data_IF_991751135470
#
_entry.id   IF_991751135470
#
_cell.length_a   1.000
_cell.length_b   1.000
_cell.length_c   1.000
_cell.angle_alpha   90.00
_cell.angle_beta   90.00
_cell.angle_gamma   90.00
#
_symmetry.space_group_name_H-M   'P 1'
#
loop_
_entity.id
_entity.type
_entity.pdbx_description
1 polymer ?
#
# COMPACT_ATOMS: atom_id res chain seq x y z
N UNK A 1 72.39 -22.14 -53.66
CA UNK A 1 71.18 -22.52 -53.72
C UNK A 1 70.44 -21.40 -52.51
N UNK A 2 69.50 -20.68 -52.60
CA UNK A 2 68.74 -20.24 -52.24
C UNK A 2 67.56 -20.98 -51.40
N UNK A 3 67.36 -20.83 -49.69
CA UNK A 3 66.89 -20.60 -49.36
C UNK A 3 65.66 -19.54 -48.38
N UNK A 4 64.32 -19.33 -49.27
CA UNK A 4 63.51 -17.94 -48.85
C UNK A 4 62.83 -18.23 -47.56
N UNK A 5 62.99 -17.32 -46.38
CA UNK A 5 62.53 -17.23 -45.11
C UNK A 5 61.34 -16.44 -45.32
N UNK A 6 60.14 -17.38 -45.38
CA UNK A 6 58.54 -16.43 -44.93
C UNK A 6 58.43 -16.34 -43.45
N UNK A 7 57.99 -14.61 -43.79
CA UNK A 7 57.87 -13.83 -42.59
C UNK A 7 56.01 -14.40 -42.50
N UNK A 8 56.11 -14.55 -40.73
CA UNK A 8 54.70 -14.89 -40.56
C UNK A 8 53.79 -13.32 -40.45
N UNK A 9 52.70 -13.29 -41.06
CA UNK A 9 51.88 -12.28 -41.04
C UNK A 9 51.13 -12.23 -39.52
N UNK A 10 51.41 -11.10 -38.85
CA UNK A 10 50.71 -10.74 -37.95
C UNK A 10 49.87 -10.57 -37.80
N UNK A 11 48.65 -10.95 -37.14
CA UNK A 11 47.08 -11.23 -36.83
C UNK A 11 46.63 -9.45 -36.88
N UNK A 12 45.52 -8.72 -37.21
CA UNK A 12 45.19 -7.29 -36.46
C UNK A 12 45.30 -7.79 -34.79
N UNK A 13 45.42 -6.44 -34.25
CA UNK A 13 44.69 -6.82 -32.48
C UNK A 13 43.23 -6.41 -32.76
N UNK A 14 42.46 -7.69 -31.91
CA UNK A 14 41.37 -7.05 -31.70
C UNK A 14 40.48 -5.92 -30.48
N UNK A 15 39.67 -5.12 -31.12
CA UNK A 15 39.30 -4.30 -30.69
C UNK A 15 38.55 -4.43 -29.67
N UNK A 16 38.50 -4.24 -28.20
CA UNK A 16 37.33 -4.49 -27.51
C UNK A 16 35.98 -3.77 -27.82
N UNK A 17 35.10 -5.01 -27.56
CA UNK A 17 34.02 -4.84 -27.75
C UNK A 17 33.33 -3.73 -26.82
N UNK A 18 33.05 -2.48 -26.84
CA UNK A 18 32.59 -1.71 -26.08
C UNK A 18 31.32 -2.03 -25.36
N UNK A 19 31.36 -2.55 -24.18
CA UNK A 19 30.33 -3.19 -23.22
C UNK A 19 29.52 -1.41 -22.61
N UNK A 20 28.34 -1.64 -23.60
CA UNK A 20 27.13 -0.71 -23.17
C UNK A 20 27.25 -0.37 -21.79
N UNK A 21 27.25 1.36 -21.40
CA UNK A 21 27.33 1.13 -19.91
C UNK A 21 25.61 0.18 -19.35
N UNK A 22 25.56 -0.43 -18.69
CA UNK A 22 24.10 -0.52 -18.25
C UNK A 22 22.95 0.37 -17.44
N UNK A 23 22.17 0.40 -18.05
CA UNK A 23 20.62 1.62 -17.28
C UNK A 23 21.11 1.96 -15.97
N UNK A 24 21.73 0.96 -14.76
CA UNK A 24 21.73 0.98 -13.74
C UNK A 24 22.93 2.32 -13.57
N UNK A 25 24.09 2.10 -14.00
CA UNK A 25 24.76 3.07 -14.37
C UNK A 25 24.67 4.48 -15.18
N UNK A 26 23.94 4.86 -15.56
CA UNK A 26 23.44 6.13 -16.07
C UNK A 26 22.36 6.82 -14.86
N UNK A 27 21.71 5.77 -13.97
CA UNK A 27 21.33 6.15 -13.10
C UNK A 27 21.96 6.73 -11.51
N UNK A 28 22.92 6.53 -11.68
CA UNK A 28 24.27 6.99 -10.32
C UNK A 28 24.95 8.31 -11.02
N UNK A 29 25.00 8.95 -12.23
CA UNK A 29 25.30 9.95 -12.45
C UNK A 29 24.67 11.04 -12.05
N UNK A 30 22.72 10.84 -12.23
CA UNK A 30 22.40 12.02 -12.06
C UNK A 30 22.28 12.55 -10.18
N UNK A 31 22.45 11.21 -9.55
CA UNK A 31 22.21 11.89 -8.21
C UNK A 31 22.77 13.09 -7.53
N UNK A 32 23.52 13.32 -8.05
CA UNK A 32 25.03 14.21 -7.96
C UNK A 32 24.64 15.79 -8.47
N UNK A 33 23.49 15.80 -8.98
CA UNK A 33 22.80 16.88 -9.63
C UNK A 33 21.61 17.29 -8.50
N UNK A 34 21.75 18.78 -8.28
CA UNK A 34 20.32 19.16 -7.44
C UNK A 34 19.08 19.03 -7.88
N UNK A 35 18.85 18.84 -9.33
CA UNK A 35 18.10 18.39 -10.02
C UNK A 35 17.85 17.01 -9.39
N UNK A 36 18.36 16.01 -9.26
CA UNK A 36 18.48 14.39 -8.97
C UNK A 36 18.10 14.43 -7.48
N UNK A 37 18.63 15.15 -7.13
CA UNK A 37 18.27 14.94 -5.53
C UNK A 37 16.50 15.89 -5.00
N UNK A 38 16.46 16.94 -5.70
CA UNK A 38 14.86 17.23 -5.63
C UNK A 38 13.53 16.21 -6.35
N UNK A 39 14.53 15.40 -7.19
CA UNK A 39 13.76 14.65 -8.25
C UNK A 39 13.40 12.82 -6.99
N UNK A 40 14.74 12.59 -6.45
CA UNK A 40 14.67 11.34 -5.36
C UNK A 40 13.87 11.80 -4.13
N UNK A 41 13.61 13.21 -3.72
CA UNK A 41 13.04 13.66 -2.60
C UNK A 41 11.60 13.78 -2.95
N UNK A 42 11.16 13.85 -4.01
CA UNK A 42 9.99 13.66 -4.67
C UNK A 42 9.14 12.79 -4.67
N UNK A 43 9.77 11.71 -5.47
CA UNK A 43 9.73 10.12 -5.70
C UNK A 43 9.67 9.90 -4.51
N UNK A 44 10.30 9.85 -3.29
CA UNK A 44 10.16 9.61 -1.72
C UNK A 44 8.83 10.03 -1.18
N UNK A 45 8.62 11.79 -1.27
CA UNK A 45 7.54 12.14 -0.80
C UNK A 45 6.07 11.19 -1.28
N UNK A 46 6.27 11.01 -2.82
CA UNK A 46 4.88 10.42 -3.36
C UNK A 46 4.97 9.04 -2.88
N UNK A 47 6.17 7.88 -2.81
CA UNK A 47 5.95 6.65 -2.46
C UNK A 47 4.94 6.42 -1.27
N UNK A 48 5.56 7.46 -0.32
CA UNK A 48 5.05 7.42 1.28
C UNK A 48 3.84 7.80 1.01
N UNK A 49 3.41 9.05 0.05
CA UNK A 49 1.99 9.04 0.35
C UNK A 49 0.80 8.34 -0.21
N UNK A 50 1.22 7.47 -1.12
CA UNK A 50 0.92 6.29 -1.86
C UNK A 50 0.38 5.48 -0.61
N UNK A 51 1.98 5.08 -0.26
CA UNK A 51 1.58 4.03 0.69
C UNK A 51 0.82 4.01 2.25
N UNK A 52 1.03 5.27 2.33
CA UNK A 52 -0.16 5.67 3.64
C UNK A 52 -1.24 6.09 3.24
N UNK A 53 -1.85 5.74 2.30
CA UNK A 53 -3.17 6.31 1.87
C UNK A 53 -3.98 4.70 1.14
N UNK A 54 -3.01 3.99 0.33
CA UNK A 54 -3.05 2.76 0.13
C UNK A 54 -3.35 1.54 1.57
N UNK A 55 -2.61 1.89 2.61
CA UNK A 55 -2.27 1.79 4.35
C UNK A 55 -3.96 1.73 4.72
N UNK A 56 -4.19 3.94 4.36
CA UNK A 56 -5.16 3.68 5.17
C UNK A 56 -6.59 3.09 4.85
N UNK A 57 -6.70 2.87 3.09
CA UNK A 57 -7.71 2.63 2.85
C UNK A 57 -7.88 1.12 2.97
N UNK A 58 -7.47 0.41 3.09
CA UNK A 58 -7.12 -1.06 3.60
C UNK A 58 -7.49 -1.32 4.58
N UNK A 59 -7.39 -0.60 5.64
CA UNK A 59 -7.47 -0.78 7.16
C UNK A 59 -8.85 -0.16 7.10
N UNK A 60 -9.23 1.07 6.50
CA UNK A 60 -11.30 1.39 6.65
C UNK A 60 -12.07 0.27 5.83
N UNK A 61 -11.06 0.03 4.82
CA UNK A 61 -12.01 -0.94 3.98
C UNK A 61 -12.65 -2.37 4.97
N UNK A 62 -11.45 -2.62 5.71
CA UNK A 62 -11.47 -3.85 6.56
C UNK A 62 -12.57 -4.00 7.77
N UNK A 63 -12.49 -2.66 8.36
CA UNK A 63 -13.57 -2.38 9.30
C UNK A 63 -15.09 -1.87 8.84
N UNK A 64 -14.98 -1.16 7.86
CA UNK A 64 -16.34 -1.25 7.52
C UNK A 64 -17.08 -2.55 6.79
N UNK A 65 -16.08 -3.39 6.07
CA UNK A 65 -16.54 -4.86 5.86
C UNK A 65 -17.20 -5.79 7.23
N UNK A 66 -16.55 -5.44 8.60
CA UNK A 66 -16.72 -5.85 9.35
C UNK A 66 -18.09 -5.44 10.22
N UNK A 67 -18.25 -3.98 10.31
CA UNK A 67 -19.11 -3.59 10.90
C UNK A 67 -20.77 -4.25 9.79
N UNK A 68 -20.54 -4.32 8.60
CA UNK A 68 -21.43 -4.58 8.12
C UNK A 68 -21.97 -5.61 8.02
N UNK A 69 -20.72 -6.42 8.12
CA UNK A 69 -21.42 -8.28 8.31
C UNK A 69 -21.92 -8.10 9.67
N UNK A 70 -21.73 -7.56 11.04
CA UNK A 70 -22.05 -7.36 12.08
C UNK A 70 -23.88 -7.19 11.77
N UNK A 71 -24.29 -6.01 11.23
CA UNK A 71 -25.32 -5.70 11.46
C UNK A 71 -26.19 -6.52 10.84
N UNK A 72 -25.38 -7.08 9.30
CA UNK A 72 -26.66 -7.68 8.14
C UNK A 72 -26.83 -8.97 9.44
N UNK A 73 -25.93 -10.09 9.93
CA UNK A 73 -26.03 -10.63 10.81
C UNK A 73 -26.59 -10.92 11.79
N UNK A 74 -26.71 -9.80 12.41
CA UNK A 74 -28.00 -9.28 13.92
C UNK A 74 -29.04 -9.43 13.46
N UNK A 75 -29.35 -8.53 11.98
CA UNK A 75 -30.43 -8.11 11.56
C UNK A 75 -31.21 -9.65 11.23
N UNK A 76 -30.53 -10.41 10.44
CA UNK A 76 -30.99 -11.96 9.82
C UNK A 76 -31.01 -12.77 11.24
N UNK A 77 -30.36 -12.69 12.32
CA UNK A 77 -30.93 -13.37 13.53
C UNK A 77 -32.28 -12.81 14.02
N UNK A 78 -31.86 -11.74 14.45
CA UNK A 78 -33.45 -11.09 15.19
C UNK A 78 -34.36 -11.53 14.34
N UNK A 79 -34.72 -10.99 12.99
CA UNK A 79 -35.17 -11.45 12.27
C UNK A 79 -36.12 -12.74 12.35
N UNK A 80 -35.03 -13.77 12.06
CA UNK A 80 -35.35 -15.03 12.06
C UNK A 80 -35.66 -15.28 13.31
N UNK A 81 -35.28 -15.61 14.68
CA UNK A 81 -35.75 -15.53 16.20
C UNK A 81 -36.66 -14.99 16.63
N UNK A 82 -37.42 -14.00 15.90
CA UNK A 82 -38.87 -13.49 15.75
C UNK A 82 -40.04 -13.79 14.82
N UNK A 83 -38.98 -15.16 13.68
CA UNK A 83 -40.46 -15.45 13.09
C UNK A 83 -41.53 -16.44 13.64
N UNK A 84 -42.72 -15.78 13.16
CA UNK A 84 -43.80 -16.74 13.45
C UNK A 84 -43.57 -18.00 13.89
N UNK A 85 -44.15 -18.90 14.78
CA UNK A 85 -43.89 -20.52 14.72
C UNK A 85 -42.38 -20.90 15.58
N UNK A 86 -41.36 -20.27 15.36
CA UNK A 86 -40.64 -20.53 15.43
C UNK A 86 -39.81 -21.49 17.24
N UNK A 87 -40.55 -20.99 17.91
CA UNK A 87 -40.70 -21.58 18.98
C UNK A 87 -41.31 -22.79 19.27
N UNK A 88 -42.22 -22.76 18.87
CA UNK A 88 -43.16 -24.52 18.31
C UNK A 88 -42.21 -24.99 17.79
N UNK A 89 -42.31 -25.12 16.60
CA UNK A 89 -41.50 -25.84 15.82
C UNK A 89 -40.10 -26.33 16.62
N UNK A 90 -39.37 -25.43 17.48
CA UNK A 90 -38.37 -26.12 17.95
C UNK A 90 -38.67 -27.22 18.98
N UNK A 91 -40.05 -27.19 19.69
CA UNK A 91 -40.08 -27.62 20.54
C UNK A 91 -41.14 -28.68 19.86
N UNK A 92 -41.06 -28.96 18.84
CA UNK A 92 -41.65 -30.23 17.97
C UNK A 92 -40.96 -31.39 18.29
N UNK A 93 -41.81 -32.55 18.02
CA UNK A 93 -40.93 -33.91 17.97
C UNK A 93 -39.46 -34.14 17.12
N UNK A 94 -39.75 -33.35 15.98
CA UNK A 94 -38.65 -33.63 15.25
C UNK A 94 -37.66 -32.14 14.92
N UNK A 95 -37.17 -31.45 16.07
CA UNK A 95 -37.16 -29.73 15.51
C UNK A 95 -36.16 -29.49 14.18
N UNK A 96 -35.32 -30.29 14.13
CA UNK A 96 -34.73 -30.82 12.53
C UNK A 96 -35.07 -30.76 11.12
N UNK A 97 -36.10 -31.58 11.07
CA UNK A 97 -36.84 -31.83 9.51
C UNK A 97 -38.27 -30.57 9.74
N UNK A 98 -38.37 -29.62 11.24
CA UNK A 98 -39.40 -28.71 10.99
C UNK A 98 -38.44 -27.73 10.93
N UNK A 99 -37.38 -26.88 11.13
CA UNK A 99 -36.90 -25.83 10.92
C UNK A 99 -35.51 -25.79 9.93
N UNK A 100 -34.85 -27.11 9.02
CA UNK A 100 -33.99 -27.24 8.33
C UNK A 100 -34.06 -25.98 7.16
N UNK A 101 -35.34 -26.76 6.25
CA UNK A 101 -36.32 -26.30 4.85
C UNK A 101 -35.97 -24.26 5.39
N UNK A 102 -36.96 -23.86 6.83
CA UNK A 102 -37.16 -22.37 7.18
C UNK A 102 -35.44 -22.04 7.41
N UNK A 103 -34.85 -22.35 7.85
CA UNK A 103 -33.70 -22.01 8.16
C UNK A 103 -32.71 -21.53 6.18
N UNK A 104 -32.62 -22.86 6.00
CA UNK A 104 -32.20 -22.52 4.57
C UNK A 104 -32.93 -21.38 3.40
N UNK A 105 -34.10 -21.13 3.66
CA UNK A 105 -35.24 -20.54 2.82
C UNK A 105 -34.70 -18.82 3.84
N UNK A 106 -34.68 -18.66 4.96
CA UNK A 106 -34.21 -17.78 5.56
C UNK A 106 -32.62 -16.94 5.24
N UNK A 107 -31.74 -17.86 5.31
CA UNK A 107 -30.21 -17.53 4.58
C UNK A 107 -30.10 -17.69 3.06
N UNK A 108 -30.75 -17.75 2.62
CA UNK A 108 -31.26 -17.52 0.83
C UNK A 108 -31.68 -16.07 0.84
N UNK A 109 -32.63 -15.75 1.68
CA UNK A 109 -33.12 -14.71 1.45
C UNK A 109 -32.74 -13.19 2.23
N UNK A 110 -31.31 -13.60 3.43
CA UNK A 110 -30.96 -12.66 3.91
C UNK A 110 -29.03 -12.70 4.03
N UNK A 111 -29.04 -13.06 2.84
CA UNK A 111 -27.66 -13.28 2.18
C UNK A 111 -26.43 -13.47 3.39
N UNK A 112 -26.77 -13.90 4.38
CA UNK A 112 -26.11 -15.03 5.30
C UNK A 112 -25.20 -16.00 5.04
N UNK A 113 -24.00 -16.62 5.45
CA UNK A 113 -23.89 -17.79 4.96
C UNK A 113 -24.17 -19.13 5.45
N UNK A 114 -24.14 -18.92 6.91
CA UNK A 114 -25.42 -20.02 7.46
C UNK A 114 -26.03 -19.30 8.80
N UNK A 115 -27.26 -19.91 9.01
CA UNK A 115 -28.31 -19.98 9.79
C UNK A 115 -28.28 -21.13 10.57
N UNK A 116 -28.10 -20.88 12.19
CA UNK A 116 -28.00 -22.14 12.82
C UNK A 116 -29.40 -22.06 14.26
N UNK A 117 -29.97 -23.07 14.04
CA UNK A 117 -30.85 -23.29 15.56
C UNK A 117 -30.45 -24.06 16.31
N UNK A 118 -29.99 -23.78 17.56
CA UNK A 118 -30.14 -24.28 18.27
C UNK A 118 -30.16 -24.01 19.82
N UNK A 119 -29.69 -25.55 20.62
CA UNK A 119 -30.64 -25.73 21.99
C UNK A 119 -29.61 -24.44 23.04
N UNK A 120 -30.64 -23.76 24.18
CA UNK A 120 -29.39 -23.48 24.95
C UNK A 120 -28.06 -23.72 25.39
N UNK A 121 -28.05 -25.12 25.29
CA UNK A 121 -26.60 -25.74 25.48
C UNK A 121 -25.63 -25.76 24.65
N UNK A 122 -26.57 -25.11 23.40
CA UNK A 122 -25.48 -25.65 22.03
C UNK A 122 -25.72 -26.36 21.39
N UNK A 123 -26.50 -27.31 21.23
CA UNK A 123 -26.87 -28.17 20.26
C UNK A 123 -27.37 -27.77 18.85
N UNK A 124 -26.88 -27.87 17.86
CA UNK A 124 -27.50 -27.62 16.74
C UNK A 124 -28.44 -28.35 16.40
N UNK A 125 -29.84 -27.90 15.81
CA UNK A 125 -30.95 -28.51 15.09
C UNK A 125 -30.30 -28.46 13.65
N UNK A 126 -30.35 -26.96 13.25
CA UNK A 126 -29.76 -26.68 11.65
C UNK A 126 -28.11 -26.06 11.50
N UNK A 127 -28.36 -26.40 10.51
CA UNK A 127 -26.82 -25.74 10.14
C UNK A 127 -26.74 -25.91 8.53
N UNK A 128 -26.13 -24.63 7.62
CA UNK A 128 -25.95 -25.15 6.05
C UNK A 128 -24.67 -26.19 5.91
N UNK A 129 -24.03 -26.98 6.96
CA UNK A 129 -23.77 -27.63 6.97
C UNK A 129 -24.08 -28.89 7.54
N UNK A 130 -24.75 -29.95 6.88
CA UNK A 130 -25.63 -31.38 7.50
C UNK A 130 -24.54 -31.91 8.34
N UNK A 131 -23.56 -31.93 8.16
CA UNK A 131 -22.02 -32.76 9.30
C UNK A 131 -22.23 -31.89 10.76
N UNK A 132 -22.49 -30.81 10.87
CA UNK A 132 -22.94 -30.36 12.37
C UNK A 132 -24.03 -30.47 13.08
N UNK A 133 -25.26 -30.61 12.21
CA UNK A 133 -26.43 -30.78 12.96
C UNK A 133 -26.20 -32.07 14.16
N UNK A 134 -26.36 -31.57 15.24
CA UNK A 134 -26.71 -32.33 16.51
C UNK A 134 -25.09 -31.75 17.17
N UNK A 135 -23.97 -31.58 16.98
CA UNK A 135 -22.65 -31.02 17.30
C UNK A 135 -23.44 -29.97 18.19
N UNK A 136 -22.05 -29.51 19.13
CA UNK A 136 -22.27 -28.38 19.98
C UNK A 136 -21.79 -27.08 18.75
N UNK A 137 -22.21 -26.11 19.51
CA UNK A 137 -21.51 -25.14 18.86
C UNK A 137 -20.62 -24.24 19.52
N UNK A 138 -19.24 -24.03 19.30
CA UNK A 138 -18.31 -23.50 19.61
C UNK A 138 -17.97 -22.26 19.91
N UNK A 139 -17.47 -21.45 20.88
CA UNK A 139 -17.52 -20.34 21.46
C UNK A 139 -18.39 -20.18 22.60
N UNK A 140 -18.58 -19.11 23.59
CA UNK A 140 -19.56 -18.44 24.51
C UNK A 140 -20.87 -18.14 24.46
N UNK A 141 -21.71 -19.29 24.84
CA UNK A 141 -22.69 -18.50 24.60
C UNK A 141 -23.55 -18.02 25.78
N UNK A 142 -22.98 -17.91 26.78
CA UNK A 142 -23.44 -17.71 28.22
C UNK A 142 -24.39 -16.47 27.82
N UNK A 143 -24.08 -15.23 27.35
CA UNK A 143 -24.76 -14.23 26.92
C UNK A 143 -26.25 -14.21 26.31
N UNK A 144 -26.01 -14.83 25.03
CA UNK A 144 -27.49 -15.21 24.57
C UNK A 144 -28.43 -15.95 25.21
N UNK A 145 -27.78 -17.23 26.45
CA UNK A 145 -28.70 -17.56 27.44
C UNK A 145 -29.17 -16.62 28.07
N UNK A 146 -28.60 -16.06 28.51
CA UNK A 146 -28.90 -14.81 29.43
C UNK A 146 -30.03 -13.63 29.26
N UNK A 147 -30.14 -14.16 27.60
CA UNK A 147 -31.49 -13.39 26.79
C UNK A 147 -30.58 -12.16 26.15
N UNK A 148 -29.27 -11.66 26.07
CA UNK A 148 -28.90 -10.85 25.88
C UNK A 148 -28.44 -11.32 24.19
N UNK A 149 -28.65 -10.63 23.30
CA UNK A 149 -27.90 -10.68 21.77
C UNK A 149 -26.76 -10.27 21.82
N UNK A 150 -25.55 -11.13 21.55
CA UNK A 150 -24.48 -10.51 21.11
C UNK A 150 -23.56 -10.47 19.37
N UNK A 151 -22.82 -10.06 19.19
CA UNK A 151 -21.87 -10.08 17.92
C UNK A 151 -20.39 -10.55 17.94
N UNK A 152 -20.13 -11.29 17.39
CA UNK A 152 -18.45 -11.70 17.60
C UNK A 152 -17.73 -11.86 16.34
N UNK A 153 -16.29 -11.81 16.38
CA UNK A 153 -15.73 -12.20 15.13
C UNK A 153 -15.11 -13.33 16.03
N UNK A 154 -15.61 -14.36 14.98
CA UNK A 154 -15.39 -16.27 15.34
C UNK A 154 -13.85 -15.96 14.19
N UNK A 155 -13.15 -16.46 14.98
CA UNK A 155 -11.79 -17.02 14.37
C UNK A 155 -11.82 -18.55 14.08
N UNK A 156 -11.79 -18.87 13.04
CA UNK A 156 -12.33 -20.58 12.62
C UNK A 156 -11.81 -21.09 11.36
N UNK A 157 -11.51 -22.00 11.20
CA UNK A 157 -11.56 -23.00 9.97
C UNK A 157 -12.68 -23.29 9.44
N UNK A 158 -13.55 -22.71 7.82
CA UNK A 158 -12.22 -23.00 7.15
C UNK A 158 -12.18 -21.60 6.89
N UNK A 159 -12.76 -20.37 7.68
CA UNK A 159 -12.99 -19.06 6.98
C UNK A 159 -13.12 -17.96 8.31
N UNK A 160 -12.33 -17.11 8.82
CA UNK A 160 -13.20 -15.92 9.96
C UNK A 160 -14.10 -15.45 9.38
N UNK A 161 -15.45 -16.03 10.34
CA UNK A 161 -16.53 -15.38 10.43
C UNK A 161 -17.04 -14.27 11.12
N UNK A 162 -17.97 -12.87 11.27
CA UNK A 162 -18.61 -12.50 11.82
C UNK A 162 -20.01 -13.29 12.60
N UNK A 163 -20.15 -13.81 13.75
CA UNK A 163 -21.27 -14.30 14.09
C UNK A 163 -22.05 -13.11 15.25
N UNK A 164 -23.41 -13.69 14.62
CA UNK A 164 -24.76 -13.22 15.39
C UNK A 164 -25.21 -14.28 16.39
N UNK A 165 -25.65 -14.14 17.47
CA UNK A 165 -26.36 -15.04 18.23
C UNK A 165 -27.25 -14.48 19.16
N UNK A 166 -28.65 -14.78 19.21
CA UNK A 166 -30.02 -14.01 19.22
C UNK A 166 -30.41 -15.38 20.43
N UNK A 167 -31.07 -14.73 21.49
CA UNK A 167 -32.22 -15.70 22.03
C UNK A 167 -33.28 -16.01 21.10
N UNK A 168 -33.58 -17.15 21.14
CA UNK A 168 -35.23 -17.35 20.76
C UNK A 168 -36.04 -17.25 22.46
N UNK A 169 -37.12 -16.70 22.39
CA UNK A 169 -38.26 -16.55 23.22
C UNK A 169 -39.29 -17.23 22.90
N UNK A 170 -40.13 -17.70 24.11
CA UNK A 170 -41.12 -18.09 24.53
C UNK A 170 -42.53 -16.86 24.46
N UNK A 171 -43.38 -17.06 24.56
CA UNK A 171 -44.88 -16.23 24.98
C UNK A 171 -44.52 -15.71 25.87
N UNK A 172 -44.25 -16.56 27.50
CA UNK A 172 -43.97 -15.65 28.76
C UNK A 172 -42.48 -15.41 28.59
N UNK A 173 -41.62 -15.10 27.62
CA UNK A 173 -40.55 -14.61 27.50
C UNK A 173 -39.03 -15.61 28.02
N UNK A 174 -39.13 -16.35 28.30
CA UNK A 174 -38.30 -17.39 28.06
C UNK A 174 -37.30 -17.58 27.25
N UNK A 175 -35.87 -17.65 27.47
CA UNK A 175 -34.87 -18.28 26.40
C UNK A 175 -35.89 -19.95 26.13
N UNK A 176 -35.88 -20.34 24.95
CA UNK A 176 -35.95 -21.80 24.44
C UNK A 176 -35.36 -22.41 23.90
N UNK A 177 -34.26 -21.33 23.02
CA UNK A 177 -33.27 -21.72 22.21
C UNK A 177 -32.43 -20.49 21.68
N UNK A 178 -31.46 -20.63 20.39
CA UNK A 178 -30.70 -19.71 19.90
C UNK A 178 -30.99 -19.73 18.53
N UNK A 179 -30.88 -18.59 18.14
CA UNK A 179 -30.39 -18.28 17.04
C UNK A 179 -28.70 -17.81 16.27
N UNK A 180 -28.07 -18.54 16.00
CA UNK A 180 -26.78 -18.24 15.60
C UNK A 180 -27.04 -17.52 14.31
N UNK A 181 -26.16 -17.05 13.33
CA UNK A 181 -26.01 -16.36 12.15
C UNK A 181 -24.42 -15.88 12.18
N UNK A 182 -24.16 -15.93 10.58
CA UNK A 182 -22.51 -15.67 10.46
C UNK A 182 -22.76 -15.56 8.73
N UNK A 183 -21.64 -14.61 8.54
CA UNK A 183 -21.36 -14.21 7.24
C UNK A 183 -19.78 -14.35 7.23
N UNK A 184 -19.12 -15.20 6.37
CA UNK A 184 -17.60 -15.50 6.50
C UNK A 184 -16.94 -13.75 5.92
N UNK A 185 -16.21 -13.60 6.68
CA UNK A 185 -14.98 -12.36 6.58
C UNK A 185 -14.27 -12.89 5.55
N UNK A 186 -14.60 -12.77 3.93
CA UNK A 186 -13.97 -13.18 2.73
C UNK A 186 -12.68 -12.41 2.56
N UNK A 187 -11.29 -13.22 2.87
CA UNK A 187 -10.31 -12.16 2.76
C UNK A 187 -10.24 -11.16 2.16
N UNK A 188 -9.89 -9.69 2.66
CA UNK A 188 -9.82 -8.68 2.08
C UNK A 188 -8.59 -8.26 0.55
N UNK A 189 -8.23 -9.24 0.34
CA UNK A 189 -7.08 -10.03 -0.56
C UNK A 189 -7.61 -9.97 -2.07
N UNK A 190 -8.98 -9.80 -1.91
CA UNK A 190 -9.83 -9.55 -3.50
C UNK A 190 -9.97 -8.42 -3.21
N UNK A 191 -10.51 -7.16 -2.80
CA UNK A 191 -10.89 -5.98 -2.82
C UNK A 191 -9.20 -5.41 -2.67
N UNK A 192 -8.27 -5.59 -2.51
CA UNK A 192 -6.64 -5.02 -2.19
C UNK A 192 -6.57 -5.55 -3.92
N UNK A 193 -6.52 -6.53 -4.17
CA UNK A 193 -5.76 -6.66 -5.75
C UNK A 193 -6.55 -6.40 -6.89
N UNK A 194 -8.25 -5.40 -6.78
CA UNK A 194 -8.69 -4.88 -7.92
C UNK A 194 -8.46 -3.47 -7.72
N UNK A 195 -7.99 -3.16 -6.26
CA UNK A 195 -7.14 -1.68 -6.60
C UNK A 195 -6.21 -1.27 -6.57
N UNK A 196 -5.24 -2.21 -6.67
CA UNK A 196 -3.82 -2.31 -6.58
C UNK A 196 -3.41 -1.86 -7.60
N UNK A 197 -4.14 -2.36 -8.97
CA UNK A 197 -3.61 -1.97 -10.06
C UNK A 197 -4.13 -0.04 -10.68
N UNK A 198 -4.67 0.38 -9.98
CA UNK A 198 -5.08 1.84 -9.79
C UNK A 198 -4.21 2.78 -9.13
N UNK A 199 -4.02 2.13 -8.11
CA UNK A 199 -2.80 2.44 -7.23
C UNK A 199 -1.58 2.73 -7.99
N UNK A 200 -0.74 1.13 -8.72
CA UNK A 200 0.06 1.36 -9.20
C UNK A 200 0.45 2.23 -10.64
N UNK A 201 -1.03 2.60 -11.15
CA UNK A 201 -0.94 3.37 -12.43
C UNK A 201 -0.83 4.86 -12.32
N UNK A 202 -1.28 5.36 -10.70
CA UNK A 202 -1.54 6.09 -10.31
C UNK A 202 0.22 6.98 -9.49
N UNK A 203 0.67 5.84 -9.38
CA UNK A 203 2.62 5.86 -9.09
C UNK A 203 3.18 6.37 -10.16
N UNK A 204 2.53 5.22 -11.15
CA UNK A 204 3.44 5.51 -12.31
C UNK A 204 3.14 6.56 -12.94
N UNK A 205 2.34 7.27 -13.10
CA UNK A 205 2.36 8.60 -13.56
C UNK A 205 2.69 9.88 -13.09
N UNK A 206 2.67 9.63 -11.41
CA UNK A 206 3.26 10.50 -10.56
C UNK A 206 4.81 10.31 -10.84
N UNK A 207 5.81 9.46 -10.50
CA UNK A 207 6.50 8.85 -11.53
C UNK A 207 7.50 9.65 -12.57
N UNK A 208 6.28 9.62 -13.75
CA UNK A 208 6.60 9.55 -14.94
C UNK A 208 6.68 11.70 -15.30
N UNK A 209 5.26 12.00 -14.17
CA UNK A 209 5.53 13.76 -14.31
C UNK A 209 6.57 14.04 -13.30
N UNK A 210 6.83 13.50 -12.56
CA UNK A 210 8.01 13.69 -11.43
C UNK A 210 9.36 13.64 -12.80
N UNK A 211 9.75 13.06 -13.03
CA UNK A 211 10.59 12.87 -13.76
C UNK A 211 10.78 13.81 -15.03
N UNK A 212 9.74 13.79 -15.88
CA UNK A 212 9.51 15.00 -16.89
C UNK A 212 9.87 15.96 -16.62
N UNK A 213 9.07 16.42 -15.43
CA UNK A 213 9.28 18.16 -14.57
C UNK A 213 10.75 18.26 -14.13
N UNK A 214 11.57 17.38 -13.61
CA UNK A 214 12.79 17.09 -13.34
C UNK A 214 13.54 17.47 -14.47
N UNK A 215 13.44 16.58 -15.81
CA UNK A 215 14.41 17.00 -16.74
C UNK A 215 14.42 18.17 -17.53
N UNK A 216 12.74 18.64 -17.70
CA UNK A 216 12.87 19.96 -17.99
C UNK A 216 13.37 20.77 -17.21
N UNK A 217 13.78 21.12 -16.15
CA UNK A 217 13.96 22.12 -15.18
C UNK A 217 15.40 21.65 -15.40
N UNK A 218 15.78 20.89 -15.60
CA UNK A 218 17.44 20.23 -15.35
C UNK A 218 18.21 20.78 -17.30
N UNK A 219 17.06 20.82 -17.68
CA UNK A 219 17.57 21.38 -19.28
C UNK A 219 17.61 22.67 -19.63
N UNK A 220 16.33 23.40 -18.57
CA UNK A 220 16.37 24.97 -18.61
C UNK A 220 17.58 25.88 -17.56
N UNK A 221 17.93 24.98 -17.13
CA UNK A 221 18.45 25.33 -16.04
C UNK A 221 20.39 25.10 -17.02
N UNK A 222 20.51 24.14 -17.44
CA UNK A 222 21.81 23.69 -18.65
C UNK A 222 21.87 24.82 -19.71
N UNK A 223 20.17 25.60 -20.09
CA UNK A 223 20.67 26.11 -21.45
C UNK A 223 21.18 27.67 -20.74
N UNK A 224 20.42 28.07 -19.40
CA UNK A 224 20.29 29.39 -18.84
C UNK A 224 22.58 29.04 -18.81
N UNK A 225 23.01 28.41 -18.10
CA UNK A 225 24.34 28.62 -17.35
C UNK A 225 25.20 27.98 -18.44
N UNK A 226 24.61 27.86 -19.66
CA UNK A 226 25.63 27.43 -20.83
C UNK A 226 26.70 26.66 -21.19
N UNK A 227 25.90 25.88 -20.33
CA UNK A 227 26.52 24.11 -19.95
C UNK A 227 27.46 23.75 -18.63
N UNK A 228 27.36 25.23 -18.27
CA UNK A 228 28.67 25.05 -17.25
C UNK A 228 27.89 24.85 -16.05
N UNK A 229 28.56 23.49 -15.17
CA UNK A 229 28.11 23.12 -13.91
C UNK A 229 29.07 23.60 -12.96
N UNK A 230 27.94 23.97 -11.48
CA UNK A 230 28.31 24.69 -10.40
C UNK A 230 29.68 24.40 -10.00
N UNK A 231 30.37 22.99 -10.49
CA UNK A 231 32.18 22.89 -10.13
C UNK A 231 32.71 23.39 -11.53
N UNK A 232 32.36 23.91 -12.39
CA UNK A 232 33.21 24.73 -13.40
C UNK A 232 33.17 26.01 -13.32
N UNK A 233 31.96 26.46 -12.58
CA UNK A 233 31.91 28.18 -12.29
C UNK A 233 32.46 28.14 -10.93
N UNK A 234 33.31 27.34 -10.20
CA UNK A 234 34.00 27.29 -9.10
C UNK A 234 35.42 26.83 -9.80
N UNK A 235 35.65 26.66 -10.56
CA UNK A 235 36.74 25.95 -10.75
C UNK A 235 37.55 27.39 -11.76
N UNK A 236 35.95 28.28 -12.47
CA UNK A 236 36.81 29.47 -13.15
C UNK A 236 36.98 30.38 -11.70
N UNK A 237 35.84 30.50 -10.97
CA UNK A 237 36.13 31.47 -9.66
C UNK A 237 37.88 31.61 -9.08
N UNK A 238 38.09 29.84 -8.80
CA UNK A 238 39.24 29.95 -8.66
C UNK A 238 40.56 29.85 -9.15
N UNK A 239 40.32 30.10 -10.90
CA UNK A 239 41.72 30.10 -11.73
C UNK A 239 41.33 31.94 -11.91
N UNK A 240 40.67 32.80 -11.86
CA UNK A 240 40.35 34.33 -11.51
C UNK A 240 41.24 34.79 -10.29
N UNK A 241 41.10 33.86 -9.49
CA UNK A 241 41.77 34.43 -8.31
C UNK A 241 43.36 33.96 -8.22
N UNK A 242 43.50 33.01 -8.89
CA UNK A 242 44.90 32.41 -8.84
C UNK A 242 45.66 33.27 -9.97
N UNK A 243 45.08 33.84 -10.87
CA UNK A 243 45.43 34.69 -11.69
C UNK A 243 45.69 36.00 -11.63
N UNK A 244 45.21 36.68 -10.59
CA UNK A 244 45.14 38.29 -10.10
C UNK A 244 46.35 38.06 -8.59
N UNK A 245 46.88 36.54 -8.23
CA UNK A 245 47.28 36.31 -7.00
C UNK A 245 48.77 35.98 -7.89
N UNK A 246 49.05 35.51 -8.79
CA UNK A 246 49.95 35.24 -10.13
C UNK A 246 50.71 36.35 -10.27
N UNK A 247 49.69 37.49 -10.57
CA UNK A 247 50.52 39.26 -11.16
C UNK A 247 51.32 39.65 -9.90
N UNK A 248 53.00 40.01 -10.20
CA UNK A 248 53.43 40.65 -9.09
C UNK A 248 53.46 42.08 -9.09
N UNK A 249 52.41 42.55 -10.14
CA UNK A 249 52.07 44.05 -10.17
C UNK A 249 50.77 44.36 -9.66
N UNK A 250 50.63 45.21 -9.12
CA UNK A 250 49.79 45.98 -8.31
C UNK A 250 48.71 45.96 -9.48
N UNK A 251 48.03 45.59 -9.29
CA UNK A 251 45.95 45.92 -10.06
C UNK A 251 44.97 46.22 -9.19
N UNK A 252 44.45 47.69 -9.95
CA UNK A 252 43.62 48.27 -9.29
C UNK A 252 42.33 48.49 -10.22
N UNK A 253 41.21 48.17 -9.79
CA UNK A 253 40.20 48.09 -10.78
C UNK A 253 39.10 49.32 -10.18
N UNK A 254 39.10 50.16 -11.30
CA UNK A 254 38.27 51.25 -10.64
C UNK A 254 36.64 51.33 -11.24
N UNK A 255 35.92 51.53 -11.11
CA UNK A 255 34.33 52.17 -11.35
C UNK A 255 34.95 53.54 -11.84
N UNK A 256 34.10 53.91 -13.56
CA UNK A 256 33.74 54.90 -13.75
C UNK A 256 33.64 56.51 -12.85
N UNK A 257 32.38 56.06 -11.69
CA UNK A 257 32.41 56.92 -10.54
C UNK A 257 33.68 56.93 -9.68
N UNK A 258 35.11 56.36 -9.97
CA UNK A 258 36.22 56.94 -8.87
C UNK A 258 36.15 56.08 -7.73
N UNK A 259 35.52 54.92 -7.68
CA UNK A 259 35.39 53.51 -6.63
C UNK A 259 36.14 52.51 -6.76
N UNK A 260 36.77 51.86 -6.10
CA UNK A 260 37.65 51.43 -5.89
C UNK A 260 37.05 49.68 -5.98
N UNK A 261 36.66 48.62 -6.90
CA UNK A 261 36.20 47.86 -7.30
C UNK A 261 37.08 46.39 -6.58
N UNK A 262 38.44 46.36 -7.18
CA UNK A 262 38.82 45.52 -6.86
C UNK A 262 40.58 45.77 -6.15
N UNK A 263 41.40 45.77 -5.49
CA UNK A 263 42.84 45.55 -5.06
C UNK A 263 42.95 44.16 -5.12
N UNK A 264 44.46 44.15 -5.96
CA UNK A 264 44.96 42.70 -5.43
C UNK A 264 46.08 43.32 -4.18
N UNK A 265 46.72 42.32 -3.87
CA UNK A 265 47.58 41.96 -2.61
C UNK A 265 48.58 43.15 -2.91
N UNK A 266 49.71 42.83 -3.86
CA UNK A 266 50.67 43.01 -4.33
C UNK A 266 50.47 45.41 -4.67
N UNK A 267 48.91 45.63 -4.79
CA UNK A 267 48.86 46.64 -4.78
C UNK A 267 48.34 47.43 -3.45
N UNK A 268 47.75 46.66 -2.90
CA UNK A 268 47.76 46.93 -1.32
C UNK A 268 49.20 47.13 -0.83
N UNK A 269 49.51 46.65 -0.92
CA UNK A 269 51.30 46.10 -0.13
C UNK A 269 52.42 47.42 -0.62
N UNK A 270 51.88 47.87 -2.18
CA UNK A 270 52.54 49.24 -2.85
C UNK A 270 51.92 50.32 -2.11
N UNK A 271 50.72 50.23 -1.82
CA UNK A 271 50.18 51.54 -1.21
C UNK A 271 50.12 51.82 0.29
N UNK A 272 50.64 51.12 1.15
CA UNK A 272 50.84 50.90 2.59
C UNK A 272 52.25 51.36 3.06
#
# INVERSE_FOLDING_TARGET
MTGRFGRPRGSPPRQPTGRSPGLLARLSLGAHSVAGQVFALTAVIVLVLITTAALALYFQAQRDSERDARHRSLAAAESFAHAPGLPAALLSPDPTAALQSLADAARRASGVDFIAVMTTDGVRYTDSRPELIGERATGDLSRAVAGQPFTEVFRGRPSDAVRAVVPIRDAKGTVVGLVGTGIEVVNVSEVVKDQLPLLLVAAAGALLLGTAGAALVSGRLRRQTRGLGPAEMARMNEHHEAVLHAVREGVLIMSADHRLLLANDEARRLLD
#
